data_IF_605304650914
#
_entry.id   IF_605304650914
#
_cell.length_a   1.000
_cell.length_b   1.000
_cell.length_c   1.000
_cell.angle_alpha   90.00
_cell.angle_beta   90.00
_cell.angle_gamma   90.00
#
_symmetry.space_group_name_H-M   'P 1'
#
loop_
_entity.id
_entity.type
_entity.pdbx_description
1 polymer ?
#
# COMPACT_ATOMS: atom_id res chain seq x y z
N UNK A 1 -7.39 -25.47 5.91
CA UNK A 1 -7.70 -24.69 6.97
C UNK A 1 -6.51 -23.30 6.56
N UNK A 2 -5.26 -24.07 6.59
CA UNK A 2 -3.90 -22.82 6.86
C UNK A 2 -3.84 -22.11 5.20
N UNK A 3 -4.00 -23.03 4.15
CA UNK A 3 -3.62 -22.10 2.88
C UNK A 3 -4.60 -21.50 2.19
N UNK A 4 -6.08 -21.67 2.93
CA UNK A 4 -7.15 -20.78 2.62
C UNK A 4 -6.87 -19.59 3.28
N UNK A 5 -6.28 -19.29 4.57
CA UNK A 5 -6.14 -18.36 5.08
C UNK A 5 -4.46 -17.66 4.84
N UNK A 6 -3.79 -18.13 4.29
CA UNK A 6 -2.89 -17.58 3.43
C UNK A 6 -3.30 -16.74 2.13
N UNK A 7 -4.15 -17.34 1.84
CA UNK A 7 -4.72 -16.93 0.15
C UNK A 7 -5.35 -15.90 0.56
N UNK A 8 -6.55 -15.77 1.04
CA UNK A 8 -7.02 -14.73 1.79
C UNK A 8 -6.91 -13.47 2.37
N UNK A 9 -5.95 -14.07 3.40
CA UNK A 9 -5.06 -12.54 3.64
C UNK A 9 -4.58 -11.91 2.21
N UNK A 10 -3.78 -12.63 1.51
CA UNK A 10 -2.85 -12.30 0.54
C UNK A 10 -3.95 -11.37 -0.42
N UNK A 11 -5.42 -11.99 -0.88
CA UNK A 11 -6.26 -11.02 -1.62
C UNK A 11 -6.86 -9.90 -1.44
N UNK A 12 -6.70 -10.45 0.20
CA UNK A 12 -7.54 -8.41 0.79
C UNK A 12 -6.56 -7.82 0.97
N UNK A 13 -5.13 -7.83 1.44
CA UNK A 13 -3.86 -6.93 1.42
C UNK A 13 -3.94 -6.49 -0.22
N UNK A 14 -3.93 -7.50 -1.30
CA UNK A 14 -3.57 -7.14 -2.52
C UNK A 14 -5.33 -6.08 -3.01
N UNK A 15 -6.18 -6.59 -2.59
CA UNK A 15 -6.95 -5.73 -2.53
C UNK A 15 -7.20 -3.61 -2.11
N UNK A 16 -6.72 -4.03 -1.27
CA UNK A 16 -6.23 -2.79 -0.37
C UNK A 16 -5.17 -1.74 -1.01
N UNK A 17 -3.86 -2.76 -1.48
CA UNK A 17 -3.44 -1.73 -2.14
C UNK A 17 -3.60 -1.52 -3.46
N UNK A 18 -4.60 -2.36 -4.50
CA UNK A 18 -5.17 -1.48 -5.53
C UNK A 18 -5.77 -0.11 -5.26
N UNK A 19 -6.75 -0.33 -3.92
CA UNK A 19 -7.92 0.74 -4.01
C UNK A 19 -6.92 2.15 -3.46
N UNK A 20 -5.49 2.08 -3.11
CA UNK A 20 -4.85 3.21 -2.24
C UNK A 20 -4.14 3.51 -4.17
N UNK A 21 -3.64 2.67 -4.66
CA UNK A 21 -2.85 3.34 -6.01
C UNK A 21 -4.16 3.69 -7.06
N UNK A 22 -5.51 3.37 -6.83
CA UNK A 22 -6.70 4.25 -7.49
C UNK A 22 -6.62 5.85 -7.31
N UNK A 23 -5.73 6.17 -6.46
CA UNK A 23 -5.95 7.53 -5.64
C UNK A 23 -4.68 8.28 -6.35
N UNK A 24 -3.97 7.67 -6.97
CA UNK A 24 -2.43 8.60 -7.84
C UNK A 24 -2.60 9.44 -8.75
N UNK A 25 -1.99 10.61 -7.79
CA UNK A 25 -1.89 11.69 -8.65
C UNK A 25 -0.32 11.70 -9.58
N UNK A 26 -0.67 11.78 -10.85
CA UNK A 26 0.74 11.45 -11.79
C UNK A 26 1.49 12.96 -11.85
N UNK A 27 0.85 14.23 -11.32
CA UNK A 27 1.40 15.21 -10.93
C UNK A 27 2.44 15.18 -9.94
N UNK A 28 2.33 14.50 -8.95
CA UNK A 28 2.98 14.40 -7.52
C UNK A 28 4.11 13.62 -8.04
N UNK A 29 4.43 12.88 -8.87
CA UNK A 29 5.58 11.69 -9.00
C UNK A 29 6.37 12.53 -8.66
N UNK A 30 7.74 13.30 -8.35
CA UNK A 30 8.08 14.09 -8.19
C UNK A 30 8.45 14.27 -6.65
N UNK A 31 7.66 14.65 -6.11
CA UNK A 31 7.41 15.22 -4.81
C UNK A 31 7.53 14.41 -4.02
N UNK A 32 8.35 15.00 -2.54
CA UNK A 32 8.72 13.69 -1.34
C UNK A 32 8.03 14.98 -0.01
N UNK A 33 8.44 13.89 0.84
CA UNK A 33 8.13 15.45 2.39
C UNK A 33 9.15 15.52 3.02
N UNK A 34 9.97 15.03 2.20
CA UNK A 34 10.88 15.10 3.11
C UNK A 34 12.41 14.82 2.13
N UNK A 35 13.82 15.78 1.87
CA UNK A 35 15.06 15.10 1.49
C UNK A 35 15.67 14.04 1.34
N UNK A 36 15.40 12.93 2.92
CA UNK A 36 15.76 11.89 2.43
C UNK A 36 14.76 10.90 2.76
N UNK A 37 13.55 11.33 2.05
CA UNK A 37 12.52 10.39 1.81
C UNK A 37 12.31 10.30 0.01
N UNK A 38 11.91 8.59 -0.19
CA UNK A 38 11.63 8.46 -1.56
C UNK A 38 10.38 9.92 -2.15
N UNK A 39 10.58 9.81 -3.60
CA UNK A 39 9.40 10.14 -3.73
C UNK A 39 8.04 9.56 -4.05
N UNK A 40 7.04 10.63 -4.21
CA UNK A 40 5.87 9.87 -4.46
C UNK A 40 5.99 8.35 -5.10
N UNK A 41 6.61 8.97 -6.69
CA UNK A 41 6.50 7.93 -7.50
C UNK A 41 7.51 6.60 -7.20
N UNK A 42 8.66 7.09 -6.17
CA UNK A 42 9.44 6.02 -6.00
C UNK A 42 9.32 5.19 -5.07
N UNK A 43 8.33 5.45 -3.79
CA UNK A 43 7.34 4.73 -3.25
C UNK A 43 6.07 3.84 -3.65
N UNK A 44 5.69 4.42 -4.76
CA UNK A 44 4.36 3.37 -5.51
C UNK A 44 5.21 2.58 -6.34
N UNK A 45 6.43 2.79 -6.90
CA UNK A 45 6.97 1.91 -7.76
C UNK A 45 7.80 0.42 -6.90
N UNK A 46 8.07 1.20 -5.76
CA UNK A 46 8.65 0.36 -4.27
C UNK A 46 7.35 -0.91 -4.06
N UNK A 47 6.31 0.05 -3.85
CA UNK A 47 5.01 -0.72 -3.48
C UNK A 47 4.73 -1.73 -4.18
N UNK A 48 4.83 -1.53 -5.76
CA UNK A 48 4.72 -2.56 -6.62
C UNK A 48 5.55 -3.37 -6.97
N UNK A 49 6.80 -3.24 -6.39
CA UNK A 49 8.01 -4.01 -6.98
C UNK A 49 7.64 -5.07 -5.59
N UNK A 50 7.44 -4.83 -4.58
CA UNK A 50 7.62 -5.68 -3.38
C UNK A 50 6.14 -6.70 -3.80
N UNK A 51 5.52 -6.25 -4.56
CA UNK A 51 4.55 -7.53 -5.03
C UNK A 51 5.21 -8.47 -5.87
N UNK A 52 6.27 -8.26 -6.67
CA UNK A 52 6.79 -9.06 -7.51
C UNK A 52 7.69 -9.73 -6.69
N UNK A 53 8.19 -9.43 -5.55
CA UNK A 53 9.40 -10.01 -4.70
C UNK A 53 8.35 -11.13 -3.79
N UNK A 54 7.19 -11.07 -3.39
CA UNK A 54 6.15 -11.86 -2.36
C UNK A 54 6.28 -12.90 -3.38
N UNK A 55 5.83 -12.87 -4.94
CA UNK A 55 5.95 -14.16 -5.26
C UNK A 55 7.10 -15.08 -5.56
N UNK A 56 8.18 -14.87 -5.35
CA UNK A 56 9.29 -15.57 -5.43
C UNK A 56 9.58 -15.45 -4.14
N UNK A 57 8.60 -15.79 -2.98
CA UNK A 57 8.75 -16.19 -1.47
C UNK A 57 8.10 -17.52 -1.11
N UNK A 58 8.68 -18.48 -0.30
CA UNK A 58 8.21 -19.29 0.23
C UNK A 58 7.08 -18.69 1.09
N UNK A 59 5.55 -19.62 0.96
CA UNK A 59 4.57 -19.49 1.83
C UNK A 59 4.67 -18.88 3.03
N UNK A 60 5.40 -19.20 3.89
CA UNK A 60 5.76 -18.81 5.38
C UNK A 60 6.21 -17.23 5.67
N UNK A 61 7.57 -17.12 4.78
CA UNK A 61 7.99 -15.61 4.23
C UNK A 61 7.40 -14.76 3.95
N UNK A 62 5.77 -15.49 2.87
CA UNK A 62 5.14 -14.36 2.15
C UNK A 62 4.12 -13.74 3.60
N UNK A 63 3.72 -14.81 4.35
CA UNK A 63 2.65 -14.16 5.31
C UNK A 63 3.71 -13.20 6.32
N UNK A 64 4.62 -13.59 6.91
CA UNK A 64 5.59 -12.78 7.87
C UNK A 64 5.83 -11.57 7.54
N UNK A 65 6.86 -11.53 6.29
CA UNK A 65 7.61 -10.68 6.19
C UNK A 65 6.89 -9.67 5.14
N UNK A 66 6.90 -10.35 3.86
CA UNK A 66 5.48 -9.73 2.70
C UNK A 66 4.67 -8.95 2.39
N UNK A 67 3.59 -9.70 3.28
CA UNK A 67 2.43 -8.92 3.46
C UNK A 67 2.37 -7.77 4.59
N UNK A 68 3.18 -7.76 5.73
CA UNK A 68 3.57 -6.78 6.22
C UNK A 68 4.16 -5.66 6.01
N UNK A 69 5.39 -6.21 4.89
CA UNK A 69 6.19 -4.69 4.46
C UNK A 69 5.09 -4.17 3.33
N UNK A 70 4.83 -4.90 3.00
CA UNK A 70 3.31 -4.25 1.66
C UNK A 70 2.82 -3.04 2.66
N UNK A 71 1.79 -4.41 3.74
CA UNK A 71 1.20 -2.92 4.87
C UNK A 71 2.00 -1.86 5.43
N UNK A 72 3.10 -1.61 5.51
CA UNK A 72 3.83 -1.00 6.00
C UNK A 72 3.86 0.44 5.32
N UNK A 73 4.55 -0.06 3.69
CA UNK A 73 5.05 0.63 3.01
C UNK A 73 3.36 1.51 2.06
N UNK A 74 2.51 0.64 2.55
CA UNK A 74 1.09 1.58 1.93
C UNK A 74 0.54 2.21 3.03
N UNK A 75 0.87 2.30 4.21
CA UNK A 75 0.78 3.13 5.34
C UNK A 75 1.11 4.42 5.22
N UNK A 76 2.59 4.23 4.62
CA UNK A 76 3.37 5.24 4.26
C UNK A 76 2.90 6.26 3.34
N UNK A 77 2.31 5.42 2.06
CA UNK A 77 1.29 6.09 1.12
C UNK A 77 0.33 6.77 1.51
N UNK A 78 -0.40 6.72 2.41
CA UNK A 78 -1.47 7.22 2.76
C UNK A 78 -1.26 8.40 3.68
N UNK A 79 0.68 8.77 4.18
CA UNK A 79 0.78 9.68 4.61
C UNK A 79 1.23 10.63 3.82
N UNK A 80 1.76 9.99 2.61
CA UNK A 80 1.98 11.23 1.49
C UNK A 80 0.93 12.08 0.84
N UNK A 81 -0.27 10.70 0.61
CA UNK A 81 -1.79 11.24 -0.11
C UNK A 81 -2.54 12.82 1.18
N UNK A 82 -2.08 12.21 2.43
CA UNK A 82 -2.42 13.19 3.61
C UNK A 82 -1.83 14.40 3.68
N UNK A 83 -0.23 14.67 3.30
CA UNK A 83 0.43 15.65 2.71
C UNK A 83 0.28 16.27 1.41
N UNK A 84 -0.30 15.64 0.89
CA UNK A 84 -1.15 16.80 -0.60
C UNK A 84 -2.15 16.61 -0.71
N UNK A 85 -2.82 16.90 0.42
CA UNK A 85 -4.52 16.98 0.14
C UNK A 85 -5.48 16.06 -0.38
N UNK A 86 -4.86 14.58 -0.61
CA UNK A 86 -5.35 13.64 -1.21
C UNK A 86 -6.21 12.73 -0.85
N UNK A 87 -7.72 12.39 -0.84
CA UNK A 87 -8.74 11.84 -0.01
C UNK A 87 -7.60 10.70 -0.26
N UNK A 88 -7.68 9.74 1.34
CA UNK A 88 -6.96 8.69 1.47
C UNK A 88 -8.10 7.43 1.40
N UNK A 89 -8.24 6.17 1.06
CA UNK A 89 -9.37 5.44 1.05
C UNK A 89 -10.10 4.50 2.23
N UNK A 90 -10.69 4.20 2.56
CA UNK A 90 -10.60 3.08 4.02
C UNK A 90 -9.80 1.86 3.73
N UNK A 91 -8.78 1.16 4.11
CA UNK A 91 -8.26 0.09 3.92
C UNK A 91 -9.26 -0.96 4.76
N UNK A 92 -8.99 -0.62 5.90
CA UNK A 92 -9.33 -1.82 7.10
C UNK A 92 -10.48 -1.40 7.75
N UNK A 93 -11.40 -0.64 7.52
CA UNK A 93 -12.65 0.43 8.00
C UNK A 93 -12.88 1.60 6.79
N UNK A 94 -13.53 2.24 7.44
CA UNK A 94 -13.89 3.90 6.85
C UNK A 94 -12.91 4.37 7.39
N UNK A 95 -12.13 5.49 6.33
CA UNK A 95 -11.65 6.86 6.58
C UNK A 95 -12.09 7.83 6.79
N UNK A 96 -11.49 8.93 7.61
CA UNK A 96 -12.11 10.44 7.83
C UNK A 96 -12.68 10.88 6.51
N UNK A 97 -12.00 10.17 5.47
CA UNK A 97 -12.45 11.04 3.97
C UNK A 97 -13.29 10.56 3.53
N UNK A 98 -14.05 8.99 3.92
CA UNK A 98 -15.31 8.88 3.28
C UNK A 98 -16.51 8.49 4.75
N UNK A 99 -16.31 9.23 5.58
CA UNK A 99 -16.92 9.23 6.55
C UNK A 99 -17.96 11.12 6.28
N UNK A 100 -19.15 11.01 6.22
CA UNK A 100 -19.97 12.02 5.73
C UNK A 100 -20.41 11.84 4.09
N UNK A 101 -20.33 10.67 3.54
CA UNK A 101 -21.09 10.27 2.56
C UNK A 101 -22.52 9.63 3.41
#
# INVERSE_FOLDING_TARGET
MVKQLIIGDAMHELANTRRILERLPEEHMAWKPHEKSMTLGGLVTHLVNLLNWQLAMRAIALRTFGLSHMVHHRAQLGVYYRLLDIPVPGLYGTSADEEGK
#
